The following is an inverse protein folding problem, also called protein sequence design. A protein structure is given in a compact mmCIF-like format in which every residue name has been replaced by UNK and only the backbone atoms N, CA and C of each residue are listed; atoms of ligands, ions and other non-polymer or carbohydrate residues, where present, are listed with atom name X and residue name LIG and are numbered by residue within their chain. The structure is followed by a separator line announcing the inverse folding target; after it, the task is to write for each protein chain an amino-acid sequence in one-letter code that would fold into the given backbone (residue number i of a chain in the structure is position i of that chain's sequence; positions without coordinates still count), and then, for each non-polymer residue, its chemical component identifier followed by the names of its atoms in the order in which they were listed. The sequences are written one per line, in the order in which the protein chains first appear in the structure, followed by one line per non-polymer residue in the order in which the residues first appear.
data_IF_012268461085
#
_entry.id   IF_012268461085
#
_cell.length_a   1.000
_cell.length_b   1.000
_cell.length_c   1.000
_cell.angle_alpha   90.00
_cell.angle_beta   90.00
_cell.angle_gamma   90.00
#
_symmetry.space_group_name_H-M   'P 1'
#
loop_
_entity.id
_entity.type
_entity.pdbx_description
1 polymer ?
#
# COMPACT_ATOMS: atom_id res chain seq x y z
N UNK A 1 -15.63 21.99 -2.18
CA UNK A 1 -14.73 21.50 -3.22
C UNK A 1 -13.31 22.04 -2.23
N UNK A 2 -12.89 20.30 -2.22
CA UNK A 2 -11.51 20.77 -1.71
C UNK A 2 -10.49 20.55 -2.51
N UNK A 3 -9.32 21.13 -1.77
CA UNK A 3 -8.04 21.71 -2.95
C UNK A 3 -7.84 20.89 -4.32
N UNK A 4 -7.83 19.71 -3.85
CA UNK A 4 -7.48 18.36 -4.75
C UNK A 4 -8.87 18.10 -6.30
N UNK A 5 -9.97 18.95 -5.29
CA UNK A 5 -10.97 18.46 -6.47
C UNK A 5 -10.89 19.82 -7.56
N UNK A 6 -10.22 20.63 -6.75
CA UNK A 6 -9.85 22.07 -7.86
C UNK A 6 -8.82 21.78 -8.97
N UNK A 7 -7.97 21.13 -8.33
CA UNK A 7 -6.53 20.70 -8.90
C UNK A 7 -6.94 19.27 -9.99
N UNK A 8 -7.91 18.66 -9.64
CA UNK A 8 -8.47 18.09 -10.78
C UNK A 8 -9.91 18.75 -11.37
N UNK A 9 -10.10 19.32 -11.68
CA UNK A 9 -10.89 20.05 -12.26
C UNK A 9 -10.67 20.87 -13.27
N UNK A 10 -9.26 21.72 -12.45
CA UNK A 10 -8.94 22.94 -13.34
C UNK A 10 -7.56 22.07 -14.39
N UNK A 11 -7.27 20.44 -14.24
CA UNK A 11 -6.07 20.04 -14.69
C UNK A 11 -4.62 21.27 -14.15
N UNK A 12 -4.92 21.85 -13.48
CA UNK A 12 -3.69 22.78 -12.69
C UNK A 12 -3.27 22.50 -10.94
N UNK A 13 -2.32 21.73 -11.15
CA UNK A 13 -1.61 21.69 -9.71
C UNK A 13 -0.61 20.27 -9.90
N UNK A 14 0.31 20.02 -8.82
CA UNK A 14 1.71 18.85 -9.04
C UNK A 14 0.83 18.05 -7.94
N UNK A 15 0.36 17.11 -8.46
CA UNK A 15 0.29 15.88 -7.38
C UNK A 15 1.19 15.18 -6.93
N UNK A 16 1.94 14.97 -5.82
CA UNK A 16 3.04 14.01 -5.12
C UNK A 16 2.07 12.64 -4.79
N UNK A 17 2.64 12.06 -4.61
CA UNK A 17 1.84 10.34 -4.39
C UNK A 17 3.45 10.23 -3.39
N UNK A 18 3.04 9.40 -2.32
CA UNK A 18 3.99 9.12 -1.41
C UNK A 18 3.35 7.59 -0.88
N UNK A 19 4.23 6.65 -0.92
CA UNK A 19 4.04 5.49 0.01
C UNK A 19 4.69 5.03 1.34
N UNK A 20 4.28 4.96 2.55
CA UNK A 20 5.00 4.41 3.52
C UNK A 20 4.56 3.12 3.45
N UNK A 21 5.45 1.90 3.38
CA UNK A 21 5.59 0.53 3.77
C UNK A 21 6.19 -0.03 4.37
N UNK A 22 5.67 -0.93 5.61
CA UNK A 22 6.00 -0.95 7.23
C UNK A 22 5.76 -2.52 7.37
N UNK A 23 6.88 -2.90 7.81
CA UNK A 23 6.62 -4.65 8.29
C UNK A 23 5.74 -4.35 9.51
N UNK A 24 5.05 -5.67 9.51
CA UNK A 24 4.04 -5.65 10.68
C UNK A 24 4.89 -6.18 12.39
N UNK A 25 5.20 -5.32 13.09
CA UNK A 25 5.69 -5.35 14.63
C UNK A 25 7.21 -4.71 14.51
N UNK A 26 7.74 -4.09 13.17
CA UNK A 26 9.12 -3.50 13.06
C UNK A 26 8.79 -1.91 12.91
N UNK A 27 10.03 -1.37 13.43
CA UNK A 27 10.15 0.18 13.81
C UNK A 27 10.25 0.53 12.83
N UNK A 28 11.25 0.57 12.02
CA UNK A 28 11.47 0.79 10.58
C UNK A 28 10.64 0.75 9.03
N UNK A 29 10.18 2.12 8.53
CA UNK A 29 9.50 2.02 7.29
C UNK A 29 10.27 2.41 5.86
N UNK A 30 9.88 1.50 5.06
CA UNK A 30 10.56 2.49 3.74
C UNK A 30 9.67 3.03 3.65
N UNK A 31 10.11 4.97 2.76
CA UNK A 31 9.23 5.92 2.14
C UNK A 31 9.74 6.19 1.20
N UNK A 32 8.83 6.11 0.31
CA UNK A 32 9.01 6.62 -1.47
C UNK A 32 8.40 7.62 -1.90
N UNK A 33 8.57 8.63 -2.62
CA UNK A 33 7.56 9.72 -3.37
C UNK A 33 7.47 9.45 -4.72
N UNK A 34 6.33 9.82 -5.32
CA UNK A 34 6.07 10.21 -6.60
C UNK A 34 7.35 11.54 -7.01
N UNK A 35 8.23 11.46 -7.98
CA UNK A 35 8.65 12.47 -8.64
C UNK A 35 10.71 12.48 -8.97
N UNK A 36 11.09 13.42 -9.23
CA UNK A 36 12.22 13.45 -8.98
C UNK A 36 13.02 13.67 -7.98
N UNK A 37 12.70 14.47 -6.88
CA UNK A 37 13.59 15.16 -5.74
C UNK A 37 12.86 14.77 -4.72
N UNK A 38 13.44 14.34 -3.53
CA UNK A 38 13.48 14.02 -2.53
C UNK A 38 12.13 15.18 -1.47
N UNK A 39 10.93 14.83 -0.80
CA UNK A 39 10.07 15.71 -0.72
C UNK A 39 10.00 15.53 0.94
N UNK A 40 9.55 16.58 1.64
CA UNK A 40 9.39 16.15 3.25
C UNK A 40 7.44 16.55 3.29
N UNK A 41 7.17 15.93 4.24
CA UNK A 41 5.61 15.84 4.28
C UNK A 41 5.46 15.69 5.18
N UNK A 42 4.35 16.42 5.81
CA UNK A 42 3.26 16.25 7.53
C UNK A 42 2.65 14.93 7.42
N UNK A 43 2.65 14.18 8.11
CA UNK A 43 1.65 12.79 7.90
C UNK A 43 0.62 13.32 8.88
N UNK A 44 -0.82 12.43 8.88
CA UNK A 44 -1.62 12.43 9.71
C UNK A 44 -1.45 12.72 11.31
N UNK A 45 -0.31 12.15 11.52
CA UNK A 45 -0.02 11.65 12.60
C UNK A 45 0.69 12.95 13.23
N UNK A 46 1.25 13.90 12.62
CA UNK A 46 1.78 15.20 12.90
C UNK A 46 3.15 14.52 13.02
N UNK A 47 3.68 13.96 12.59
CA UNK A 47 5.40 13.47 11.99
C UNK A 47 4.96 14.17 10.54
N UNK A 48 6.69 14.61 11.00
CA UNK A 48 7.51 14.99 9.16
C UNK A 48 8.13 14.16 9.36
N UNK A 49 8.16 13.85 7.59
CA UNK A 49 8.89 11.99 7.26
C UNK A 49 9.24 12.84 6.41
N UNK A 50 10.51 12.58 5.59
CA UNK A 50 11.32 12.36 4.34
C UNK A 50 10.97 11.30 3.56
N UNK A 51 10.09 11.26 1.88
CA UNK A 51 10.31 10.16 1.61
C UNK A 51 11.26 10.47 0.41
N UNK A 52 11.90 9.36 -0.44
CA UNK A 52 13.13 9.15 -1.45
C UNK A 52 12.44 9.52 -2.57
N UNK A 53 12.75 9.98 -3.86
CA UNK A 53 11.99 9.93 -4.98
C UNK A 53 12.45 8.38 -5.63
N UNK A 54 11.44 8.38 -6.15
CA UNK A 54 11.37 6.73 -6.92
C UNK A 54 10.64 6.57 -8.13
N UNK A 55 11.10 6.89 -9.56
CA UNK A 55 10.13 6.35 -10.25
C UNK A 55 8.77 5.28 -9.96
N UNK A 56 7.70 5.68 -9.89
CA UNK A 56 7.13 5.06 -9.32
C UNK A 56 5.01 5.03 -10.02
N UNK A 57 4.66 4.10 -10.84
CA UNK A 57 3.36 4.31 -11.04
C UNK A 57 2.11 3.83 -10.17
N UNK A 58 0.69 4.42 -10.27
CA UNK A 58 0.21 4.04 -9.19
C UNK A 58 -1.19 3.89 -9.86
N UNK A 59 -2.16 2.73 -9.89
CA UNK A 59 -3.32 2.64 -10.21
C UNK A 59 -4.23 2.60 -8.61
N UNK A 60 -4.97 4.15 -8.62
CA UNK A 60 -5.78 3.93 -7.64
C UNK A 60 -7.00 2.83 -7.71
N UNK A 61 -7.12 2.71 -6.63
CA UNK A 61 -8.45 1.76 -6.19
C UNK A 61 -9.74 1.90 -7.13
N UNK A 62 -10.52 1.31 -7.85
CA UNK A 62 -11.66 1.97 -8.46
C UNK A 62 -12.95 1.63 -7.44
N UNK A 63 -13.54 2.95 -7.68
CA UNK A 63 -15.15 3.57 -6.85
C UNK A 63 -15.92 2.75 -7.42
N UNK A 64 -15.85 1.21 -7.69
CA UNK A 64 -17.05 0.35 -7.87
C UNK A 64 -17.58 -0.59 -6.99
N UNK A 65 -19.03 -1.22 -7.45
CA UNK A 65 -19.66 -2.13 -6.60
C UNK A 65 -18.93 -3.28 -6.21
N UNK A 66 -17.81 -3.70 -7.03
CA UNK A 66 -17.34 -5.05 -6.94
C UNK A 66 -16.16 -4.65 -5.54
N UNK A 67 -16.74 -5.60 -4.68
CA UNK A 67 -16.12 -5.57 -3.02
C UNK A 67 -14.07 -5.41 -3.05
N UNK A 68 -14.00 -5.24 -4.08
CA UNK A 68 -12.31 -5.47 -4.51
C UNK A 68 -11.88 -3.99 -4.75
N UNK A 69 -11.15 -3.47 -3.77
CA UNK A 69 -11.10 -1.84 -3.99
C UNK A 69 -8.79 -2.36 -3.56
N UNK A 70 -8.70 -2.75 -4.83
CA UNK A 70 -6.87 -3.20 -5.24
C UNK A 70 -6.10 -1.58 -5.81
N UNK A 71 -5.36 -1.05 -4.53
CA UNK A 71 -4.68 -0.82 -5.58
C UNK A 71 -3.42 -1.01 -5.68
N UNK A 72 -2.54 -0.72 -7.11
CA UNK A 72 -1.47 -1.60 -7.92
C UNK A 72 -0.81 -0.38 -8.39
N UNK A 73 0.33 -0.89 -7.52
CA UNK A 73 1.84 -0.01 -7.73
C UNK A 73 2.87 -0.63 -8.46
N UNK A 74 3.71 0.24 -9.26
CA UNK A 74 4.11 -0.31 -9.91
C UNK A 74 5.89 0.68 -9.51
N UNK A 75 7.12 0.26 -8.89
CA UNK A 75 7.99 0.59 -8.25
C UNK A 75 9.51 0.32 -8.86
N UNK A 76 10.59 1.32 -9.17
CA UNK A 76 11.65 0.76 -9.62
C UNK A 76 12.43 -0.28 -8.67
N UNK A 77 12.63 -1.18 -9.52
CA UNK A 77 13.65 -2.29 -8.95
C UNK A 77 15.01 -2.09 -9.55
N UNK A 78 15.46 -1.22 -9.89
CA UNK A 78 16.81 -1.20 -10.63
C UNK A 78 17.99 -1.44 -9.43
N UNK A 79 17.87 -1.40 -8.44
CA UNK A 79 18.62 -1.62 -7.05
C UNK A 79 18.50 -3.21 -6.65
N UNK A 80 17.39 -3.93 -6.84
CA UNK A 80 16.70 -4.99 -6.00
C UNK A 80 16.23 -4.11 -4.75
N UNK A 81 15.80 -3.16 -4.09
CA UNK A 81 15.92 -3.09 -2.17
C UNK A 81 14.25 -3.37 -2.34
N UNK A 82 13.49 -3.01 -3.32
CA UNK A 82 12.17 -3.17 -2.67
C UNK A 82 12.05 -4.65 -2.94
N UNK A 83 12.51 -5.37 -3.99
CA UNK A 83 11.95 -6.68 -3.96
C UNK A 83 12.63 -7.45 -2.60
N UNK A 84 13.91 -6.84 -2.10
CA UNK A 84 14.38 -7.65 -1.12
C UNK A 84 13.68 -7.55 0.51
N UNK A 85 13.35 -5.96 0.69
CA UNK A 85 12.62 -5.49 1.40
C UNK A 85 10.95 -6.76 2.23
N UNK A 86 10.48 -6.69 0.44
CA UNK A 86 9.28 -7.79 0.40
C UNK A 86 9.38 -9.10 0.69
N UNK A 87 10.56 -9.61 0.01
CA UNK A 87 11.19 -11.29 0.55
C UNK A 87 11.41 -11.54 1.89
N UNK A 88 12.18 -10.29 2.29
CA UNK A 88 12.51 -10.77 3.74
C UNK A 88 11.31 -10.91 4.29
N UNK A 89 10.34 -9.66 4.57
CA UNK A 89 8.90 -9.84 5.42
C UNK A 89 7.97 -11.26 5.11
N UNK A 90 8.44 -11.41 3.80
CA UNK A 90 7.46 -12.78 3.46
C UNK A 90 8.19 -13.76 4.10
N UNK A 91 9.64 -14.00 4.38
CA UNK A 91 10.69 -15.20 4.85
C UNK A 91 10.14 -15.10 6.62
N UNK A 92 10.06 -14.17 6.98
CA UNK A 92 9.60 -13.95 8.43
C UNK A 92 7.97 -13.89 8.67
N UNK A 93 7.43 -14.41 7.80
CA UNK A 93 5.95 -14.62 7.90
C UNK A 93 5.05 -13.65 8.55
N UNK A 94 5.41 -12.14 8.46
CA UNK A 94 4.96 -11.23 8.46
C UNK A 94 4.04 -10.32 7.38
N UNK A 95 3.52 -9.72 7.84
CA UNK A 95 2.54 -8.86 6.20
C UNK A 95 3.15 -7.45 6.67
N UNK A 96 3.12 -7.11 5.53
CA UNK A 96 3.52 -5.62 5.34
C UNK A 96 2.07 -4.52 4.91
N UNK A 97 2.12 -3.58 5.96
CA UNK A 97 1.35 -2.37 6.18
C UNK A 97 1.60 -1.65 5.40
N UNK A 98 1.23 -1.09 4.29
CA UNK A 98 1.30 0.43 3.12
C UNK A 98 0.25 1.19 3.73
N UNK A 99 0.61 2.13 3.83
CA UNK A 99 0.00 3.67 3.85
C UNK A 99 0.51 4.49 2.96
N UNK A 100 -0.67 4.63 1.91
CA UNK A 100 -0.66 5.46 0.60
C UNK A 100 -1.14 6.63 1.07
N UNK A 101 -0.18 7.93 0.92
CA UNK A 101 -0.82 9.14 1.16
C UNK A 101 -0.50 10.45 -0.61
N UNK A 102 -1.60 11.00 -0.45
CA UNK A 102 -1.46 12.04 -1.88
C UNK A 102 -1.71 13.20 -0.96
N UNK A 103 -0.28 14.32 -1.74
CA UNK A 103 -0.06 15.37 -1.45
C UNK A 103 -0.38 16.28 -2.76
N UNK A 104 -0.54 17.64 -2.48
CA UNK A 104 -0.48 18.60 -3.22
C UNK A 104 0.84 19.47 -3.17
N UNK A 105 1.13 19.67 -4.54
CA UNK A 105 3.05 20.38 -4.04
C UNK A 105 2.64 21.70 -3.38
N UNK A 106 1.23 22.28 -3.92
CA UNK A 106 1.28 23.68 -2.75
C UNK A 106 1.04 23.41 -1.23
N UNK A 107 0.63 22.13 -1.09
CA UNK A 107 0.10 21.64 0.62
C UNK A 107 1.00 20.56 1.06
N UNK A 108 2.22 20.61 1.28
CA UNK A 108 2.36 19.60 2.41
C UNK A 108 2.41 19.00 3.44
N UNK A 109 1.46 19.94 4.14
CA UNK A 109 1.30 19.93 5.76
C UNK A 109 0.07 19.16 5.82
N UNK A 110 -0.75 18.36 4.54
CA UNK A 110 -1.96 17.09 5.44
C UNK A 110 -2.12 16.65 4.14
N UNK A 111 -2.36 15.09 4.12
CA UNK A 111 -2.81 14.51 2.98
C UNK A 111 -4.03 14.69 2.93
N UNK A 112 -4.77 14.93 1.20
CA UNK A 112 -5.71 15.13 0.70
C UNK A 112 -6.33 13.98 0.83
N UNK A 113 -5.65 12.45 0.06
CA UNK A 113 -6.11 11.40 0.27
C UNK A 113 -5.37 10.43 1.08
N UNK A 114 -5.65 9.38 1.53
CA UNK A 114 -5.23 8.72 2.45
C UNK A 114 -5.51 7.02 2.24
N UNK A 115 -5.06 6.00 1.88
CA UNK A 115 -5.24 4.34 2.08
C UNK A 115 -4.04 3.80 2.84
N UNK A 116 -4.66 2.91 3.79
CA UNK A 116 -4.32 1.91 4.90
C UNK A 116 -4.54 0.39 4.27
N UNK A 117 -3.59 -0.02 3.93
CA UNK A 117 -3.49 -1.32 3.02
C UNK A 117 -3.02 -2.34 3.15
N UNK A 118 -3.00 -3.58 3.16
CA UNK A 118 -2.19 -4.37 3.01
C UNK A 118 -1.24 -5.26 1.92
N UNK A 119 -0.49 -5.48 1.81
CA UNK A 119 0.10 -6.07 0.40
C UNK A 119 -0.42 -7.52 0.45
N UNK A 120 -0.54 -7.89 -0.90
CA UNK A 120 -1.49 -8.96 -1.02
C UNK A 120 -0.86 -10.09 -2.00
N UNK A 121 -0.01 -9.55 -3.22
CA UNK A 121 0.81 -9.94 -3.99
C UNK A 121 1.87 -9.16 -4.66
N UNK A 122 2.96 -9.82 -5.01
CA UNK A 122 3.64 -9.13 -5.77
C UNK A 122 4.39 -9.81 -7.12
N UNK A 123 4.46 -9.23 -8.10
CA UNK A 123 5.26 -9.66 -9.22
C UNK A 123 6.37 -8.99 -9.80
N UNK A 124 7.56 -9.50 -9.98
CA UNK A 124 8.92 -8.87 -10.26
C UNK A 124 9.23 -8.93 -11.87
N UNK A 125 9.42 -7.70 -12.66
CA UNK A 125 9.46 -7.92 -13.95
C UNK A 125 10.64 -7.19 -14.22
N UNK A 126 11.95 -7.80 -14.74
CA UNK A 126 13.18 -7.32 -14.54
C UNK A 126 13.55 -5.88 -14.32
N UNK A 127 13.09 -4.63 -14.65
CA UNK A 127 13.19 -3.70 -13.39
C UNK A 127 12.57 -2.99 -12.36
N UNK A 128 11.45 -3.81 -12.48
CA UNK A 128 10.01 -3.08 -12.20
C UNK A 128 9.55 -3.90 -11.16
N UNK A 129 8.94 -3.85 -10.02
CA UNK A 129 8.64 -4.51 -8.78
C UNK A 129 6.72 -4.03 -8.94
N UNK A 130 5.70 -4.55 -8.87
CA UNK A 130 4.57 -4.67 -9.20
C UNK A 130 3.96 -5.41 -7.91
N UNK A 131 3.08 -4.14 -7.22
CA UNK A 131 2.38 -4.40 -5.95
C UNK A 131 1.69 -4.43 -5.97
N UNK A 132 0.33 -5.77 -6.20
CA UNK A 132 -0.94 -5.20 -5.55
C UNK A 132 -0.58 -5.29 -4.06
N UNK A 133 -1.68 -4.11 -3.53
CA UNK A 133 -1.97 -4.10 -1.97
C UNK A 133 -3.68 -3.70 -2.27
N UNK A 134 -4.51 -4.21 -1.16
CA UNK A 134 -5.99 -4.46 -0.43
C UNK A 134 -6.16 -4.00 0.44
N UNK A 135 -7.16 -3.67 0.72
CA UNK A 135 -8.10 -3.61 2.39
C UNK A 135 -8.02 -4.65 2.62
N UNK A 136 -7.76 -5.31 3.73
CA UNK A 136 -8.15 -6.87 4.38
C UNK A 136 -9.52 -7.00 4.01
N UNK A 137 -9.55 -8.02 3.13
CA UNK A 137 -10.25 -9.36 3.14
C UNK A 137 -11.40 -9.81 4.45
N UNK A 138 -11.98 -8.57 4.54
CA UNK A 138 -13.10 -10.03 5.98
C UNK A 138 -14.04 -10.90 5.19
N UNK A 139 -14.21 -10.95 4.18
CA UNK A 139 -14.86 -11.81 3.16
C UNK A 139 -14.65 -13.63 3.35
N UNK A 140 -13.21 -13.58 3.02
CA UNK A 140 -12.35 -14.51 3.29
C UNK A 140 -11.62 -14.48 4.09
N UNK A 141 -11.94 -13.69 5.47
CA UNK A 141 -11.23 -14.30 6.80
C UNK A 141 -12.35 -15.28 7.33
N UNK A 142 -11.28 -16.34 7.41
CA UNK A 142 -11.91 -17.98 8.16
C UNK A 142 -12.00 -17.54 9.93
N UNK A 143 -11.49 -16.70 10.34
CA UNK A 143 -11.46 -16.33 11.34
C UNK A 143 -13.16 -16.47 12.37
N UNK A 144 -14.33 -15.84 11.58
CA UNK A 144 -15.25 -15.84 12.22
C UNK A 144 -16.25 -17.22 12.42
N UNK A 145 -15.47 -18.40 11.29
CA UNK A 145 -15.86 -19.73 10.41
C UNK A 145 -15.72 -20.60 11.37
N UNK A 146 -16.60 -21.51 12.16
CA UNK A 146 -16.20 -22.68 12.70
C UNK A 146 -16.06 -24.01 11.39
N UNK A 147 -15.12 -23.91 11.45
CA UNK A 147 -14.19 -24.63 10.78
C UNK A 147 -14.91 -26.27 11.44
N UNK A 148 -15.39 -27.35 10.51
CA UNK A 148 -15.41 -28.34 10.90
C UNK A 148 -14.03 -29.52 10.70
N UNK A 149 -13.31 -29.12 11.85
CA UNK A 149 -11.95 -30.24 11.53
C UNK A 149 -12.44 -31.52 12.16
N UNK A 150 -11.66 -32.57 12.02
CA UNK A 150 -12.27 -33.83 12.23
C UNK A 150 -11.48 -34.13 14.21
N UNK A 151 -11.21 -33.06 14.80
CA UNK A 151 -10.89 -33.03 16.32
C UNK A 151 -12.18 -32.70 16.47
N UNK A 152 -12.89 -31.68 16.06
CA UNK A 152 -14.34 -31.05 16.28
C UNK A 152 -15.57 -32.43 16.01
N UNK A 153 -15.96 -32.70 14.77
CA UNK A 153 -16.49 -33.79 14.23
C UNK A 153 -15.58 -34.63 13.31
N UNK A 154 -15.81 -35.45 14.44
CA UNK A 154 -14.92 -37.48 14.46
C UNK A 154 -15.19 -38.01 12.84
N UNK A 155 -17.00 -37.49 12.63
CA UNK A 155 -17.13 -38.46 11.54
C UNK A 155 -17.03 -38.09 10.20
N UNK A 156 -15.86 -36.80 10.62
CA UNK A 156 -15.72 -36.45 8.80
C UNK A 156 -14.03 -37.32 8.69
N UNK A 157 -13.70 -38.24 9.32
CA UNK A 157 -12.11 -38.58 9.23
C UNK A 157 -12.79 -39.96 8.10
N UNK A 158 -14.06 -40.43 8.18
CA UNK A 158 -14.44 -41.52 7.15
C UNK A 158 -15.34 -40.73 6.36
N UNK A 159 -15.42 -39.93 5.38
CA UNK A 159 -15.72 -39.35 4.57
C UNK A 159 -14.62 -39.52 3.28
#
# INVERSE_FOLDING_TARGET
MSLIEECYASGKGVIIDTIEAKVEGESVSQLYCSGFEDVTCTTEDGRTLTFTALAMDIGLPKNDNSAFQNLVIGLDNTTGEVQEFIENAKAQGKRIILTFRRYLESDLSFPSERYHMTVLSREYEDTLAKITCGFMDMLNTNAMRRLLTPNEAPGLKYL
#
